data_IF_438918089662
#
_entry.id   IF_438918089662
#
_cell.length_a   1.000
_cell.length_b   1.000
_cell.length_c   1.000
_cell.angle_alpha   90.00
_cell.angle_beta   90.00
_cell.angle_gamma   90.00
#
_symmetry.space_group_name_H-M   'P 1'
#
loop_
_entity.id
_entity.type
_entity.pdbx_description
1 polymer ?
#
# COMPACT_ATOMS: atom_id res chain seq x y z
N UNK A 1 -0.71 38.17 -9.44
CA UNK A 1 -0.47 36.88 -8.88
C UNK A 1 -1.42 36.06 -8.09
N UNK A 2 -2.84 36.41 -8.17
CA UNK A 2 -3.89 35.43 -7.63
C UNK A 2 -4.19 34.48 -8.42
N UNK A 3 -3.96 34.43 -9.75
CA UNK A 3 -3.92 33.10 -11.06
C UNK A 3 -3.54 32.26 -11.09
N UNK A 4 -1.99 32.55 -10.61
CA UNK A 4 -1.06 31.22 -10.14
C UNK A 4 -1.54 29.97 -9.43
N UNK A 5 -1.50 30.47 -8.74
CA UNK A 5 -1.31 29.44 -6.86
C UNK A 5 -2.57 28.70 -7.53
N UNK A 6 -4.06 29.07 -7.72
CA UNK A 6 -4.42 27.48 -8.40
C UNK A 6 -4.52 26.63 -9.40
N UNK A 7 -3.49 27.15 -10.25
CA UNK A 7 -3.21 26.48 -11.38
C UNK A 7 -2.36 25.57 -10.76
N UNK A 8 -0.93 26.17 -10.01
CA UNK A 8 -0.62 25.70 -9.94
C UNK A 8 -0.60 24.38 -8.23
N UNK A 9 -1.74 24.59 -7.76
CA UNK A 9 -2.58 23.37 -6.73
C UNK A 9 -2.71 22.21 -7.34
N UNK A 10 -3.68 22.87 -8.76
CA UNK A 10 -4.01 21.45 -9.60
C UNK A 10 -2.99 21.59 -10.24
N UNK A 11 -2.15 21.74 -11.05
CA UNK A 11 -0.45 20.71 -11.37
C UNK A 11 -0.33 20.01 -10.38
N UNK A 12 -0.04 20.31 -9.32
CA UNK A 12 0.55 19.55 -8.15
C UNK A 12 0.02 17.96 -7.55
N UNK A 13 -1.77 18.50 -7.72
CA UNK A 13 -2.26 17.31 -7.58
C UNK A 13 -2.55 16.38 -8.64
N UNK A 14 -2.72 16.65 -9.87
CA UNK A 14 -2.63 15.68 -10.99
C UNK A 14 -1.40 15.39 -11.28
N UNK A 15 -0.19 15.68 -10.92
CA UNK A 15 0.93 15.39 -10.44
C UNK A 15 1.10 14.47 -9.84
N UNK A 16 0.55 14.33 -8.28
CA UNK A 16 0.75 13.52 -7.80
C UNK A 16 -0.44 12.01 -7.69
N UNK A 17 -1.69 12.38 -8.53
CA UNK A 17 -2.46 11.34 -8.75
C UNK A 17 -1.93 10.63 -9.83
N UNK A 18 -1.27 10.77 -11.08
CA UNK A 18 -0.23 10.49 -11.86
C UNK A 18 1.05 9.12 -11.26
N UNK A 19 1.85 9.97 -10.16
CA UNK A 19 2.65 9.63 -9.45
C UNK A 19 2.37 8.05 -8.53
N UNK A 20 1.23 8.48 -8.67
CA UNK A 20 0.40 7.49 -7.11
C UNK A 20 0.30 6.40 -7.99
N UNK A 21 -0.56 6.57 -9.34
CA UNK A 21 -0.78 5.36 -10.33
C UNK A 21 0.50 4.75 -10.80
N UNK A 22 1.30 5.14 -11.42
CA UNK A 22 2.50 4.82 -11.76
C UNK A 22 3.26 3.46 -10.45
N UNK A 23 2.98 4.44 -9.22
CA UNK A 23 3.69 3.80 -7.98
C UNK A 23 2.69 2.52 -7.82
N UNK A 24 1.88 2.34 -7.89
CA UNK A 24 0.96 0.90 -7.53
C UNK A 24 1.32 0.02 -8.27
N UNK A 25 2.42 0.50 -9.48
CA UNK A 25 2.88 -0.77 -10.25
C UNK A 25 4.12 -1.34 -9.91
N UNK A 26 4.55 -0.22 -9.34
CA UNK A 26 6.27 -0.29 -9.70
C UNK A 26 6.92 -0.17 -7.85
N UNK A 27 6.77 0.76 -7.08
CA UNK A 27 7.43 1.14 -6.13
C UNK A 27 6.43 1.83 -5.30
N UNK A 28 6.34 1.22 -3.88
CA UNK A 28 5.56 1.64 -2.86
C UNK A 28 6.50 2.93 -2.37
N UNK A 29 7.74 3.46 -2.31
CA UNK A 29 8.01 4.70 -2.34
C UNK A 29 8.03 5.36 -3.17
N UNK A 30 7.40 5.32 -4.25
CA UNK A 30 6.62 6.66 -5.40
C UNK A 30 5.29 6.52 -4.62
N UNK A 31 4.83 5.71 -4.36
CA UNK A 31 3.27 5.79 -4.27
C UNK A 31 3.43 6.78 -2.53
N UNK A 32 3.92 6.62 -2.12
CA UNK A 32 4.54 7.46 -0.54
C UNK A 32 5.08 8.80 -0.74
N UNK A 33 5.43 8.99 -1.73
CA UNK A 33 5.87 10.03 -2.31
C UNK A 33 4.75 11.32 -2.87
N UNK A 34 3.91 10.44 -4.07
CA UNK A 34 2.58 10.51 -4.51
C UNK A 34 1.66 11.32 -3.35
N UNK A 35 1.45 10.45 -2.17
CA UNK A 35 0.37 10.56 -1.15
C UNK A 35 1.28 12.19 -0.57
N UNK A 36 2.61 11.92 -0.28
CA UNK A 36 3.28 13.30 0.23
C UNK A 36 2.93 14.43 -0.25
N UNK A 37 2.76 14.27 -1.56
CA UNK A 37 3.02 15.95 -2.47
C UNK A 37 1.63 16.38 -2.84
N UNK A 38 0.55 15.25 -2.18
CA UNK A 38 -0.66 15.19 -2.56
C UNK A 38 -1.31 16.02 -1.10
N UNK A 39 -0.82 16.00 0.12
CA UNK A 39 -0.94 16.25 1.42
C UNK A 39 0.12 17.81 0.98
N UNK A 40 0.76 18.13 0.57
CA UNK A 40 1.17 18.87 0.70
C UNK A 40 0.79 19.81 0.16
N UNK A 41 -0.11 19.40 -1.36
CA UNK A 41 -0.71 20.21 -2.36
C UNK A 41 -1.66 20.77 -1.95
N UNK A 42 -2.88 19.25 -0.63
CA UNK A 42 -3.98 20.56 0.04
C UNK A 42 -3.72 21.03 0.79
N UNK A 43 -2.44 20.93 1.55
CA UNK A 43 -2.13 21.94 2.31
C UNK A 43 -1.91 23.22 2.22
N UNK A 44 -0.79 23.44 1.22
CA UNK A 44 -0.62 24.37 -0.07
C UNK A 44 -2.07 25.57 -0.25
N UNK A 45 -3.19 24.42 -0.66
CA UNK A 45 -4.19 24.97 -1.22
C UNK A 45 -5.04 25.21 0.16
N UNK A 46 -5.27 24.74 1.26
CA UNK A 46 -5.78 24.81 2.41
C UNK A 46 -5.12 26.28 3.30
N UNK A 47 -4.01 26.83 2.71
CA UNK A 47 -3.27 28.03 3.07
C UNK A 47 -3.91 28.99 2.05
N UNK A 48 -3.91 29.05 1.28
CA UNK A 48 -4.04 29.56 -0.06
C UNK A 48 -6.07 30.00 0.18
N UNK A 49 -6.47 28.84 0.34
CA UNK A 49 -7.80 28.84 0.69
C UNK A 49 -8.62 29.44 1.71
N UNK A 50 -7.61 29.61 3.11
CA UNK A 50 -8.00 30.75 4.28
C UNK A 50 -8.63 32.14 3.68
N UNK A 51 -7.57 32.32 2.46
CA UNK A 51 -7.99 33.79 1.70
C UNK A 51 -9.26 33.83 0.60
N UNK A 52 -9.97 32.51 0.01
CA UNK A 52 -10.94 32.31 -0.71
C UNK A 52 -12.22 31.26 -0.54
N UNK A 53 -13.15 32.10 -0.45
CA UNK A 53 -14.31 30.41 0.03
C UNK A 53 -14.80 29.75 -0.90
N UNK A 54 -14.58 29.49 -2.11
CA UNK A 54 -15.10 28.78 -3.16
C UNK A 54 -14.31 26.82 -3.63
N UNK A 55 -13.21 27.24 -3.86
CA UNK A 55 -12.31 25.92 -4.51
C UNK A 55 -11.55 25.15 -3.28
N UNK A 56 -12.32 25.25 -2.17
CA UNK A 56 -11.62 24.67 -0.87
C UNK A 56 -12.67 23.05 -0.84
N UNK A 57 -13.67 23.57 -1.21
CA UNK A 57 -15.21 22.52 -0.83
C UNK A 57 -14.75 21.48 -1.66
N UNK A 58 -14.62 22.16 -2.99
CA UNK A 58 -14.13 21.03 -3.96
C UNK A 58 -13.51 20.22 -3.75
N UNK A 59 -11.84 20.20 -3.15
CA UNK A 59 -10.73 19.40 -2.41
C UNK A 59 -10.99 18.51 -1.76
N UNK A 60 -11.61 19.28 -0.81
CA UNK A 60 -12.12 18.12 0.39
C UNK A 60 -13.65 17.40 0.12
N UNK A 61 -14.28 17.58 -0.50
CA UNK A 61 -15.53 16.90 -1.30
C UNK A 61 -14.38 15.41 -2.35
N UNK A 62 -13.50 15.71 -2.87
CA UNK A 62 -12.70 14.40 -3.43
C UNK A 62 -11.45 14.26 -2.64
N UNK A 63 -10.90 14.54 -1.67
CA UNK A 63 -10.21 13.88 -0.45
C UNK A 63 -10.76 13.30 0.77
N UNK A 64 -12.54 13.51 0.84
CA UNK A 64 -12.95 12.68 1.47
C UNK A 64 -13.69 11.21 0.17
N UNK A 65 -13.94 11.48 -0.43
CA UNK A 65 -14.71 10.92 -1.72
C UNK A 65 -13.35 9.60 -1.78
N UNK A 66 -11.97 9.85 -1.36
CA UNK A 66 -11.12 9.16 -1.59
C UNK A 66 -10.74 8.45 -0.83
N UNK A 67 -10.97 8.67 0.96
CA UNK A 67 -10.72 8.13 1.45
C UNK A 67 -11.98 7.25 1.96
N UNK A 68 -12.88 7.58 1.00
CA UNK A 68 -14.27 6.20 1.03
C UNK A 68 -13.73 5.46 0.19
N UNK A 69 -13.06 5.45 -0.60
CA UNK A 69 -12.60 4.77 -1.92
C UNK A 69 -11.43 3.35 -1.71
N UNK A 70 -10.28 4.08 -0.49
CA UNK A 70 -9.51 3.68 0.01
C UNK A 70 -9.91 1.72 0.45
N UNK A 71 -10.51 1.82 1.37
CA UNK A 71 -10.87 -0.28 2.05
C UNK A 71 -11.84 -0.48 0.80
N UNK A 72 -12.10 0.04 -0.20
CA UNK A 72 -12.32 -1.01 -1.75
C UNK A 72 -11.42 -1.44 -2.40
N UNK A 73 -10.13 -0.56 -2.22
CA UNK A 73 -8.83 -0.71 -2.62
C UNK A 73 -8.03 -1.89 -1.82
N UNK A 74 -8.91 -2.98 -1.01
CA UNK A 74 -7.84 -3.68 -0.15
C UNK A 74 -7.57 -5.00 -0.78
N UNK A 75 -6.44 -5.36 -0.62
CA UNK A 75 -6.21 -6.76 -1.50
C UNK A 75 -5.95 -7.95 -0.75
N UNK A 76 -7.01 -9.32 -1.43
CA UNK A 76 -7.60 -10.31 -1.05
C UNK A 76 -6.16 -11.48 -0.54
N UNK A 77 -7.11 -12.24 -0.24
CA UNK A 77 -5.92 -13.51 -0.26
C UNK A 77 -5.16 -13.94 -1.21
N UNK A 78 -5.97 -13.87 -2.25
CA UNK A 78 -5.21 -14.08 -3.78
C UNK A 78 -3.96 -13.34 -4.11
N UNK A 79 -4.23 -12.29 -3.76
CA UNK A 79 -3.35 -10.76 -3.67
C UNK A 79 -2.08 -11.27 -2.75
N UNK A 80 -2.07 -11.83 -1.81
CA UNK A 80 -1.19 -12.26 -0.82
C UNK A 80 -0.04 -13.39 -1.41
N UNK A 81 -0.84 -14.46 -1.47
CA UNK A 81 -0.56 -15.82 -2.33
C UNK A 81 0.74 -15.32 -3.38
N UNK A 82 -0.04 -14.63 -4.61
CA UNK A 82 0.33 -13.88 -5.71
C UNK A 82 1.85 -13.11 -5.61
N UNK A 83 2.06 -12.14 -4.00
CA UNK A 83 2.61 -11.31 -3.57
C UNK A 83 3.95 -12.28 -3.20
N UNK A 84 3.37 -13.43 -2.15
CA UNK A 84 4.92 -14.08 -1.92
C UNK A 84 5.30 -15.05 -2.86
N UNK A 85 4.87 -15.42 -3.95
CA UNK A 85 4.97 -16.21 -4.90
C UNK A 85 6.39 -15.16 -5.89
N UNK A 86 5.85 -14.57 -6.35
CA UNK A 86 6.79 -12.96 -6.84
C UNK A 86 8.15 -12.32 -6.14
N UNK A 87 7.60 -11.85 -4.69
CA UNK A 87 8.70 -11.30 -4.04
C UNK A 87 9.59 -11.78 -3.43
N UNK A 88 9.18 -12.81 -2.77
CA UNK A 88 9.82 -13.94 -2.17
C UNK A 88 9.77 -15.35 -2.35
N UNK A 89 9.67 -15.54 -3.72
CA UNK A 89 9.70 -16.78 -3.78
C UNK A 89 9.29 -18.38 -3.65
N UNK A 90 7.97 -17.41 -2.90
CA UNK A 90 7.19 -19.05 -2.01
C UNK A 90 5.86 -18.81 -3.00
N UNK A 91 5.36 -19.99 -3.50
CA UNK A 91 4.30 -20.60 -4.25
C UNK A 91 3.60 -21.15 -2.78
N UNK A 92 2.79 -20.74 -2.23
CA UNK A 92 1.59 -20.91 -1.40
C UNK A 92 0.15 -21.50 -1.45
N UNK A 93 0.04 -22.65 -1.66
CA UNK A 93 -1.07 -23.30 -1.52
C UNK A 93 -1.40 -24.05 0.00
N UNK A 94 -2.47 -23.49 0.42
CA UNK A 94 -3.45 -23.70 1.57
C UNK A 94 -2.30 -23.68 3.02
N UNK A 95 -1.73 -25.43 2.86
CA UNK A 95 -1.45 -25.51 3.94
C UNK A 95 0.28 -25.59 3.78
N UNK A 96 0.88 -25.80 2.67
CA UNK A 96 2.04 -25.83 2.00
C UNK A 96 2.38 -24.46 1.39
N UNK A 97 3.84 -24.46 1.40
CA UNK A 97 3.81 -23.40 0.22
C UNK A 97 6.36 -24.05 -0.03
N UNK A 98 6.21 -23.56 -1.13
CA UNK A 98 7.28 -24.18 -2.16
C UNK A 98 8.15 -22.89 -2.39
N UNK A 99 9.21 -23.01 -2.04
CA UNK A 99 10.76 -22.37 -2.53
C UNK A 99 12.03 -22.96 -2.99
N UNK A 100 12.05 -22.66 -4.11
CA UNK A 100 12.83 -23.30 -4.74
C UNK A 100 13.27 -24.66 -5.01
N UNK A 101 12.50 -25.45 -5.18
CA UNK A 101 11.75 -27.03 -4.73
C UNK A 101 12.10 -27.80 -4.11
N UNK A 102 12.09 -26.85 -2.51
CA UNK A 102 12.00 -27.19 -1.27
C UNK A 102 10.22 -26.88 -0.65
N UNK A 103 10.08 -28.19 0.14
CA UNK A 103 8.62 -27.73 0.86
C UNK A 103 8.05 -26.88 2.29
N UNK A 104 7.99 -26.14 2.08
CA UNK A 104 7.96 -25.51 3.62
C UNK A 104 6.45 -25.71 4.01
N UNK A 105 6.23 -26.34 5.80
CA UNK A 105 5.29 -26.43 5.89
C UNK A 105 4.71 -24.66 6.77
N UNK A 106 3.26 -24.61 6.47
CA UNK A 106 2.91 -23.30 7.15
C UNK A 106 2.41 -23.67 8.77
N UNK A 107 3.16 -23.37 9.39
CA UNK A 107 3.23 -23.29 10.59
C UNK A 107 2.01 -22.19 11.21
N UNK A 108 1.67 -21.11 10.67
CA UNK A 108 1.04 -20.14 11.34
C UNK A 108 0.26 -19.27 9.64
N UNK A 109 -0.85 -18.90 10.18
CA UNK A 109 -1.04 -17.30 9.19
C UNK A 109 -2.18 -16.61 9.79
N UNK A 110 -1.61 -15.21 10.12
CA UNK A 110 -2.74 -14.28 10.62
C UNK A 110 -2.98 -13.01 9.98
N UNK A 111 -4.15 -12.81 9.75
CA UNK A 111 -4.63 -11.53 9.11
C UNK A 111 -5.11 -10.67 10.04
N UNK A 112 -4.37 -9.26 9.94
CA UNK A 112 -5.29 -8.29 10.93
C UNK A 112 -5.78 -7.41 9.76
N UNK A 113 -7.39 -7.12 9.84
CA UNK A 113 -7.52 -6.80 8.74
C UNK A 113 -8.25 -4.93 9.16
N UNK A 114 -7.40 -4.06 9.00
CA UNK A 114 -7.48 -2.48 9.57
C UNK A 114 -7.97 -1.80 8.50
N UNK A 115 -8.95 -0.03 8.72
CA UNK A 115 -9.83 0.05 7.94
C UNK A 115 -9.34 0.42 6.38
N UNK A 116 -8.07 0.73 6.72
CA UNK A 116 -7.57 1.42 5.35
C UNK A 116 -6.87 0.23 4.84
N UNK A 117 -6.28 -0.73 5.61
CA UNK A 117 -5.09 -1.65 4.87
C UNK A 117 -5.26 -3.09 5.40
N UNK A 118 -4.71 -4.17 5.20
CA UNK A 118 -4.58 -5.69 5.67
C UNK A 118 -2.93 -5.72 6.11
N UNK A 119 -2.66 -6.30 7.46
CA UNK A 119 -1.78 -7.28 7.98
C UNK A 119 -1.85 -8.29 7.64
N UNK A 120 -0.92 -9.39 6.87
CA UNK A 120 -0.81 -10.10 6.87
C UNK A 120 0.69 -10.68 7.05
N UNK A 121 0.72 -12.16 7.95
CA UNK A 121 2.27 -12.51 8.42
C UNK A 121 1.61 -14.27 8.12
N UNK A 122 3.00 -15.00 7.55
CA UNK A 122 2.95 -16.39 7.34
C UNK A 122 4.13 -16.51 7.82
N UNK A 123 4.17 -18.09 9.02
CA UNK A 123 5.08 -18.34 9.82
C UNK A 123 5.50 -19.89 8.93
N UNK A 124 6.88 -20.23 8.37
CA UNK A 124 7.13 -21.08 7.51
C UNK A 124 8.16 -22.06 7.86
N UNK A 125 7.78 -23.39 8.32
CA UNK A 125 8.58 -24.21 8.59
C UNK A 125 9.66 -25.17 7.21
N UNK A 126 11.05 -25.30 7.36
CA UNK A 126 11.40 -26.53 7.23
C UNK A 126 11.71 -27.48 7.28
N UNK A 127 12.48 -28.63 6.12
CA UNK A 127 12.69 -29.47 7.25
C UNK A 127 13.24 -29.67 7.83
N UNK A 128 14.64 -28.57 8.50
CA UNK A 128 15.30 -28.56 9.19
C UNK A 128 14.75 -28.29 10.76
N UNK A 129 13.13 -27.61 10.64
CA UNK A 129 12.96 -27.12 11.65
C UNK A 129 13.14 -25.62 11.68
N UNK A 130 13.79 -24.98 11.07
CA UNK A 130 14.47 -23.46 11.11
C UNK A 130 12.64 -22.54 10.67
N UNK A 131 12.57 -21.49 11.48
CA UNK A 131 11.58 -20.88 11.08
C UNK A 131 11.39 -20.10 10.82
N UNK A 132 10.35 -19.69 10.03
CA UNK A 132 10.31 -18.26 8.52
C UNK A 132 9.35 -17.39 9.09
N UNK A 133 9.45 -16.01 8.96
CA UNK A 133 7.89 -15.10 9.31
C UNK A 133 8.16 -14.38 8.25
N UNK A 134 7.12 -13.81 7.60
CA UNK A 134 7.03 -13.32 6.56
C UNK A 134 5.80 -12.61 6.35
N UNK A 135 5.82 -10.67 7.08
CA UNK A 135 4.71 -9.99 7.47
C UNK A 135 4.70 -9.12 6.03
N UNK A 136 3.43 -8.75 5.57
CA UNK A 136 3.04 -8.31 4.45
C UNK A 136 1.65 -7.17 4.60
N UNK A 137 1.95 -5.75 4.18
CA UNK A 137 0.90 -4.86 4.33
C UNK A 137 0.35 -4.68 3.42
N UNK A 138 -0.67 -5.13 3.52
CA UNK A 138 -1.98 -4.89 1.91
C UNK A 138 -2.62 -3.29 1.97
N UNK A 139 -2.26 -2.56 0.73
CA UNK A 139 -2.84 -1.41 0.82
C UNK A 139 -3.44 -1.40 -1.09
N UNK A 140 -3.96 -0.83 -1.21
CA UNK A 140 -4.21 -0.44 -3.00
C UNK A 140 -3.81 -1.38 -3.86
N UNK A 141 -4.41 -2.50 -3.64
CA UNK A 141 -4.51 -3.69 -4.25
C UNK A 141 -3.30 -4.71 -4.30
N UNK A 142 -2.52 -4.18 -3.86
CA UNK A 142 -0.86 -5.26 -3.36
C UNK A 142 -0.29 -5.08 -2.40
N UNK A 143 0.53 -6.38 -1.92
CA UNK A 143 0.91 -6.24 -0.50
C UNK A 143 2.29 -5.64 -1.04
N UNK A 144 3.58 -5.62 0.13
CA UNK A 144 4.31 -5.10 0.69
C UNK A 144 5.03 -5.77 1.67
N UNK A 145 6.39 -5.94 1.94
CA UNK A 145 6.97 -6.10 3.09
C UNK A 145 7.04 -5.34 4.13
N UNK A 146 6.82 -6.01 5.26
CA UNK A 146 7.02 -4.92 6.58
C UNK A 146 8.16 -5.61 7.13
N UNK A 147 7.93 -7.05 7.45
CA UNK A 147 8.68 -7.84 8.34
C UNK A 147 9.07 -9.44 7.52
N UNK A 148 10.42 -9.33 7.14
CA UNK A 148 11.37 -10.67 6.70
C UNK A 148 12.32 -10.86 7.68
N UNK A 149 12.05 -12.18 8.47
CA UNK A 149 12.92 -12.57 9.10
C UNK A 149 13.45 -14.35 8.77
N UNK A 150 14.28 -14.52 7.94
CA UNK A 150 14.79 -15.28 7.75
C UNK A 150 15.66 -16.06 8.51
N UNK A 151 14.82 -17.19 9.17
CA UNK A 151 15.56 -18.23 10.55
C UNK A 151 15.35 -17.38 11.64
N UNK A 152 14.66 -17.52 12.67
CA UNK A 152 14.36 -17.07 13.94
C UNK A 152 14.20 -18.61 14.92
N UNK A 153 14.67 -18.21 16.00
CA UNK A 153 14.64 -19.34 17.30
C UNK A 153 13.36 -19.41 17.95
#
# INVERSE_FOLDING_TARGET
MKKNYSRLSLLFTFLSIIIIFIGIKQSFIVVFLGIILLIAAFIINTIAVVKRERSSLIFWSLFIVFLFILPFSKPSNASFTDWLAVQHQFDCQDKACVSNTEVEKVVNRKSEDYFFFNKKSIKLEDEKGRLFLIEGIGILGGYTTLTYKPVFE
#
